data_IF_062907238830
#
_entry.id   IF_062907238830
#
_cell.length_a   1.000
_cell.length_b   1.000
_cell.length_c   1.000
_cell.angle_alpha   90.00
_cell.angle_beta   90.00
_cell.angle_gamma   90.00
#
_symmetry.space_group_name_H-M   'P 1'
#
loop_
_entity.id
_entity.type
_entity.pdbx_description
1 polymer ?
#
# COMPACT_ATOMS: atom_id res chain seq x y z
N UNK A 1 20.44 -6.33 15.74
CA UNK A 1 20.41 -4.77 15.66
C UNK A 1 20.68 -4.46 16.27
N UNK A 2 21.72 -4.25 17.65
CA UNK A 2 21.90 -3.69 18.79
C UNK A 2 22.87 -2.55 18.18
N UNK A 3 22.21 -1.88 19.46
CA UNK A 3 22.66 -0.13 18.94
C UNK A 3 22.62 0.35 20.76
N UNK A 4 22.94 1.92 20.92
CA UNK A 4 23.73 2.33 21.89
C UNK A 4 25.24 2.68 22.15
N UNK A 5 25.92 2.54 23.21
CA UNK A 5 26.99 3.76 23.10
C UNK A 5 28.13 2.91 23.75
N UNK A 6 29.10 2.43 23.69
CA UNK A 6 30.02 1.44 24.75
C UNK A 6 31.62 2.41 24.44
N UNK A 7 32.61 2.55 25.34
CA UNK A 7 33.75 3.18 25.48
C UNK A 7 34.70 2.06 24.82
N UNK A 8 35.52 2.69 23.89
CA UNK A 8 36.97 2.28 23.53
C UNK A 8 37.96 2.29 24.32
N UNK A 9 38.10 1.92 25.06
CA UNK A 9 39.20 2.21 26.29
C UNK A 9 41.03 1.61 25.91
N UNK A 10 41.87 2.53 25.64
CA UNK A 10 43.01 1.23 25.47
C UNK A 10 44.55 2.36 26.17
N UNK A 11 45.41 1.90 26.00
CA UNK A 11 46.79 2.06 26.69
C UNK A 11 47.93 2.37 25.22
N UNK A 12 48.37 3.70 25.16
CA UNK A 12 49.72 3.06 24.74
C UNK A 12 50.85 3.46 25.21
N UNK A 13 51.74 3.25 24.99
CA UNK A 13 53.01 3.46 25.03
C UNK A 13 54.00 4.22 24.27
N UNK A 14 54.53 5.35 24.44
CA UNK A 14 55.67 5.61 23.19
C UNK A 14 56.91 5.71 24.27
N UNK A 15 57.66 5.12 23.61
CA UNK A 15 59.58 4.86 23.44
C UNK A 15 60.10 5.79 22.67
N UNK A 16 60.98 6.46 23.38
CA UNK A 16 62.31 7.39 22.88
C UNK A 16 63.38 7.45 22.97
N UNK A 17 64.19 6.75 22.27
CA UNK A 17 65.64 6.00 22.78
C UNK A 17 66.40 7.29 21.84
N UNK A 18 67.35 8.05 23.05
CA UNK A 18 68.22 8.98 22.35
C UNK A 18 69.49 8.49 22.79
N UNK A 19 69.97 8.40 21.07
CA UNK A 19 71.92 8.21 21.27
C UNK A 19 72.80 9.21 21.76
N UNK A 20 72.59 9.43 22.78
CA UNK A 20 73.60 10.18 23.16
C UNK A 20 75.37 9.89 23.82
N UNK A 21 76.26 9.74 22.56
CA UNK A 21 77.43 9.20 23.23
C UNK A 21 77.37 7.96 23.59
N UNK A 22 78.71 6.95 23.65
CA UNK A 22 79.12 5.99 23.50
C UNK A 22 78.65 4.68 25.04
N UNK A 23 78.11 5.61 25.73
CA UNK A 23 78.07 4.96 27.15
C UNK A 23 76.73 4.84 27.74
N UNK A 24 75.53 6.08 27.31
CA UNK A 24 74.45 5.82 27.82
C UNK A 24 73.22 6.31 26.91
N UNK A 25 72.51 5.13 27.08
CA UNK A 25 71.04 4.77 26.66
C UNK A 25 69.88 5.41 27.53
N UNK A 26 69.41 6.97 27.18
CA UNK A 26 67.95 8.11 27.61
C UNK A 26 67.09 6.86 27.18
N UNK A 27 66.12 5.89 27.78
CA UNK A 27 64.80 5.80 27.52
C UNK A 27 63.75 6.62 28.32
N UNK A 28 63.07 6.87 27.26
CA UNK A 28 61.68 7.82 28.04
C UNK A 28 60.58 6.98 27.25
N UNK A 29 60.08 6.73 28.63
CA UNK A 29 58.74 6.11 28.12
C UNK A 29 57.12 6.80 28.51
N UNK A 30 56.72 7.22 27.53
CA UNK A 30 55.27 7.82 28.29
C UNK A 30 54.47 6.66 27.94
N UNK A 31 53.41 6.71 29.17
CA UNK A 31 52.26 5.88 28.76
C UNK A 31 50.65 6.53 28.85
N UNK A 32 50.42 6.48 27.85
CA UNK A 32 48.95 7.38 27.48
C UNK A 32 47.77 6.43 27.78
N UNK A 33 46.38 6.46 28.60
CA UNK A 33 45.16 6.33 28.01
C UNK A 33 44.59 6.96 27.23
N UNK A 34 43.61 6.29 26.53
CA UNK A 34 42.65 6.92 25.56
C UNK A 34 40.78 6.57 25.80
N UNK A 35 40.30 7.11 26.02
CA UNK A 35 38.79 6.87 25.67
C UNK A 35 38.24 7.34 24.92
N UNK A 36 37.41 6.89 23.57
CA UNK A 36 36.79 7.24 22.85
C UNK A 36 34.99 6.23 23.20
N UNK A 37 34.45 7.46 22.76
CA UNK A 37 32.43 6.84 22.76
C UNK A 37 31.83 6.60 21.65
N UNK A 38 31.92 5.12 21.31
CA UNK A 38 31.09 4.90 20.03
C UNK A 38 29.88 4.86 19.85
N UNK A 39 29.06 5.70 19.19
CA UNK A 39 27.83 5.41 19.39
C UNK A 39 27.16 4.95 18.11
N UNK A 40 26.27 3.61 18.34
CA UNK A 40 25.67 2.75 17.19
C UNK A 40 24.17 3.59 17.05
N UNK A 41 23.90 3.97 16.31
CA UNK A 41 22.62 4.32 15.82
C UNK A 41 20.97 3.18 15.49
N UNK A 42 20.06 2.96 16.15
CA UNK A 42 19.31 2.35 15.35
C UNK A 42 19.17 2.60 14.60
N UNK A 43 18.68 1.28 13.55
CA UNK A 43 18.02 1.36 11.74
C UNK A 43 17.29 0.74 12.65
N UNK A 44 15.95 0.67 11.86
CA UNK A 44 14.60 0.59 11.95
C UNK A 44 14.35 -0.63 10.20
N UNK A 45 14.47 -1.62 10.83
CA UNK A 45 13.98 -2.30 9.37
C UNK A 45 12.28 -2.60 8.64
N UNK A 46 11.98 -3.05 7.66
CA UNK A 46 10.96 -2.91 6.78
C UNK A 46 10.09 -3.80 7.69
N UNK A 47 8.59 -3.98 8.44
CA UNK A 47 7.97 -5.57 8.57
C UNK A 47 7.39 -6.00 7.54
N UNK A 48 7.41 -7.49 7.79
CA UNK A 48 6.73 -8.51 6.77
C UNK A 48 5.32 -8.49 6.64
N UNK A 49 4.67 -8.56 6.01
CA UNK A 49 2.86 -8.86 6.21
C UNK A 49 2.95 -10.11 5.17
N UNK A 50 2.41 -11.34 5.51
CA UNK A 50 2.53 -12.80 4.63
C UNK A 50 0.83 -12.79 4.67
N UNK A 51 0.13 -13.53 3.62
CA UNK A 51 -1.29 -13.88 3.67
C UNK A 51 -0.77 -15.47 3.31
N UNK A 52 -1.74 -16.33 3.91
CA UNK A 52 -1.54 -17.74 3.77
C UNK A 52 -1.24 -18.26 2.20
N UNK A 53 -0.58 -18.81 2.16
CA UNK A 53 -0.78 -19.46 0.59
C UNK A 53 -1.90 -20.21 0.33
N UNK A 54 -2.42 -19.59 -0.72
CA UNK A 54 -3.99 -20.10 -1.47
C UNK A 54 -5.10 -19.09 -1.38
N UNK A 55 -4.57 -18.59 -0.39
CA UNK A 55 -5.89 -17.65 0.18
C UNK A 55 -5.96 -16.55 -0.79
N UNK A 56 -7.29 -16.29 -1.37
CA UNK A 56 -8.04 -15.49 -2.19
C UNK A 56 -8.09 -13.82 -1.86
N UNK A 57 -6.92 -12.99 -2.08
CA UNK A 57 -6.76 -12.03 -2.13
C UNK A 57 -7.77 -11.11 -3.03
N UNK A 58 -8.41 -11.74 -4.08
CA UNK A 58 -9.63 -10.80 -5.16
C UNK A 58 -10.64 -12.08 -4.69
N UNK A 59 -11.25 -11.14 -3.97
CA UNK A 59 -12.75 -11.54 -3.58
C UNK A 59 -13.84 -11.33 -4.02
N UNK A 60 -14.94 -12.15 -4.70
CA UNK A 60 -16.10 -12.08 -4.97
C UNK A 60 -17.19 -12.17 -3.85
N UNK A 61 -17.80 -10.99 -3.39
CA UNK A 61 -19.32 -10.91 -2.64
C UNK A 61 -20.51 -10.99 -2.79
N UNK A 62 -21.36 -11.68 -2.58
CA UNK A 62 -22.78 -11.77 -2.77
C UNK A 62 -23.27 -10.27 -2.85
N UNK A 63 -24.25 -9.71 -3.36
CA UNK A 63 -24.39 -8.14 -3.35
C UNK A 63 -25.69 -8.01 -1.70
N UNK A 64 -26.51 -9.22 -2.06
CA UNK A 64 -27.78 -9.42 -1.13
C UNK A 64 -27.67 -10.57 -0.28
N UNK A 65 -26.60 -11.08 -0.19
CA UNK A 65 -26.27 -11.68 1.17
C UNK A 65 -25.25 -11.46 2.47
N UNK A 66 -25.53 -11.33 3.88
CA UNK A 66 -24.25 -11.64 4.52
C UNK A 66 -22.90 -12.43 4.13
N UNK A 67 -22.07 -12.07 4.14
CA UNK A 67 -20.87 -12.92 4.23
C UNK A 67 -19.68 -12.16 4.95
N UNK A 68 -19.59 -13.43 5.36
CA UNK A 68 -17.96 -13.65 6.23
C UNK A 68 -16.53 -14.13 5.39
N UNK A 69 -15.50 -13.21 5.59
CA UNK A 69 -14.37 -13.49 4.56
C UNK A 69 -13.35 -13.63 5.57
N UNK A 70 -12.66 -14.73 5.49
CA UNK A 70 -11.35 -14.90 6.27
C UNK A 70 -10.09 -14.57 5.47
N UNK A 71 -8.93 -13.64 5.65
CA UNK A 71 -7.59 -13.70 5.23
C UNK A 71 -6.79 -14.04 7.29
N UNK A 72 -6.32 -14.81 6.56
CA UNK A 72 -4.88 -15.62 7.19
C UNK A 72 -3.92 -14.30 7.23
N UNK A 73 -3.46 -13.84 7.84
CA UNK A 73 -2.30 -12.97 8.16
C UNK A 73 -1.43 -13.21 8.84
N UNK A 74 -0.12 -12.42 8.68
CA UNK A 74 1.25 -13.08 9.58
C UNK A 74 1.83 -11.70 8.97
N UNK A 75 1.85 -11.07 10.40
CA UNK A 75 3.01 -9.67 10.97
C UNK A 75 3.52 -9.89 11.70
N UNK A 76 5.17 -9.62 10.98
CA UNK A 76 6.52 -10.01 11.64
C UNK A 76 7.71 -8.81 11.31
N UNK A 77 8.04 -8.20 12.56
CA UNK A 77 9.37 -7.99 12.94
C UNK A 77 10.54 -8.50 11.72
N UNK A 78 11.48 -7.81 11.21
CA UNK A 78 12.55 -8.19 10.85
C UNK A 78 13.63 -8.55 11.86
N UNK A 79 13.47 -8.04 13.07
CA UNK A 79 14.41 -8.03 14.29
C UNK A 79 13.70 -9.40 14.83
N UNK A 80 15.27 -10.01 15.15
CA UNK A 80 14.70 -10.96 15.96
C UNK A 80 15.42 -11.44 17.57
N UNK A 81 15.86 -9.83 17.71
CA UNK A 81 16.92 -10.02 19.26
C UNK A 81 15.39 -8.71 20.18
N UNK A 82 14.49 -8.45 19.39
CA UNK A 82 13.30 -7.64 20.20
C UNK A 82 14.00 -6.47 20.38
N UNK A 83 14.79 -5.85 19.89
CA UNK A 83 15.02 -4.52 20.09
C UNK A 83 13.57 -3.65 18.83
N UNK A 84 13.12 -4.15 17.56
CA UNK A 84 12.11 -3.41 17.44
C UNK A 84 11.29 -4.20 17.25
N UNK A 85 9.85 -3.41 16.96
CA UNK A 85 8.18 -3.95 17.50
C UNK A 85 7.30 -3.21 16.27
N UNK A 86 6.40 -4.02 16.27
CA UNK A 86 5.12 -3.39 15.18
C UNK A 86 5.22 -2.23 16.37
N UNK A 87 4.56 -1.00 15.69
CA UNK A 87 4.12 -0.49 16.65
C UNK A 87 2.50 -0.26 16.15
N UNK A 88 1.85 -0.26 14.95
CA UNK A 88 0.91 -0.40 14.53
C UNK A 88 0.85 -1.32 13.67
N UNK A 89 -0.72 -1.89 13.18
CA UNK A 89 -0.91 -2.10 11.89
C UNK A 89 -2.70 -1.00 11.81
N UNK A 90 -2.83 -0.71 10.28
CA UNK A 90 -3.79 -0.16 9.69
C UNK A 90 -4.71 -0.65 8.76
N UNK A 91 -5.85 -0.96 9.06
CA UNK A 91 -6.51 -1.98 7.94
C UNK A 91 -7.34 -0.24 7.19
N UNK A 92 -7.07 0.02 6.23
CA UNK A 92 -7.50 1.27 5.58
C UNK A 92 -8.66 0.72 3.97
N UNK A 93 -9.51 1.30 3.75
CA UNK A 93 -10.27 1.25 2.42
C UNK A 93 -11.61 0.46 2.64
N UNK A 94 -11.47 0.22 4.11
CA UNK A 94 -12.79 -0.89 4.54
C UNK A 94 -14.47 0.41 4.23
N UNK A 95 -15.57 -0.44 3.53
CA UNK A 95 -16.59 0.35 2.62
C UNK A 95 -17.25 0.43 3.96
N UNK A 96 -17.95 1.01 3.78
CA UNK A 96 -19.85 1.30 4.82
C UNK A 96 -20.19 0.39 4.70
N UNK A 97 -20.71 -0.69 5.43
CA UNK A 97 -21.45 -1.72 5.55
C UNK A 97 -20.49 -2.92 5.62
N UNK A 98 -19.47 -2.84 6.08
CA UNK A 98 -18.24 -3.90 5.76
C UNK A 98 -17.74 -3.60 7.21
N UNK A 99 -17.55 -4.73 8.25
CA UNK A 99 -16.63 -4.53 9.61
C UNK A 99 -15.76 -5.22 9.85
N UNK A 100 -14.70 -5.42 10.60
CA UNK A 100 -13.65 -6.26 10.56
C UNK A 100 -13.92 -6.62 12.21
N UNK A 101 -14.30 -7.87 12.01
CA UNK A 101 -14.43 -8.43 12.94
C UNK A 101 -13.88 -8.67 14.57
N UNK A 102 -14.22 -8.80 15.65
CA UNK A 102 -13.65 -8.62 16.86
C UNK A 102 -12.48 -7.29 17.14
N UNK A 103 -12.71 -6.19 16.01
CA UNK A 103 -12.05 -5.06 16.49
C UNK A 103 -13.33 -3.81 16.29
N UNK A 104 -13.33 -3.53 17.70
CA UNK A 104 -14.59 -2.05 18.00
C UNK A 104 -13.25 -0.92 18.52
N UNK A 105 -14.06 0.36 18.50
CA UNK A 105 -13.17 1.17 18.89
C UNK A 105 -12.87 0.98 20.10
N UNK A 106 -11.86 1.83 20.66
CA UNK A 106 -11.57 1.82 22.16
C UNK A 106 -10.53 0.12 22.34
N UNK A 107 -10.03 0.34 23.49
CA UNK A 107 -9.87 -0.93 24.40
C UNK A 107 -9.98 -1.79 24.59
N UNK A 108 -9.56 -2.82 24.21
CA UNK A 108 -9.69 -4.58 23.87
C UNK A 108 -8.40 -5.71 24.26
N UNK A 109 -9.07 -6.57 24.67
CA UNK A 109 -7.74 -7.83 24.30
C UNK A 109 -7.53 -8.56 22.59
N UNK A 110 -6.46 -8.97 22.76
CA UNK A 110 -6.29 -9.57 21.80
C UNK A 110 -6.78 -11.12 22.24
N UNK A 111 -6.59 -11.93 21.26
CA UNK A 111 -6.99 -13.37 21.28
C UNK A 111 -5.35 -14.12 22.24
N UNK A 112 -4.42 -14.10 22.66
CA UNK A 112 -3.56 -13.64 23.53
C UNK A 112 -3.50 -13.12 25.40
N UNK A 113 -4.90 -12.49 24.78
CA UNK A 113 -4.74 -11.48 26.19
C UNK A 113 -3.97 -10.27 26.27
N UNK A 114 -2.94 -9.76 25.20
CA UNK A 114 -2.87 -8.70 25.51
C UNK A 114 -3.69 -7.44 25.70
N UNK A 115 -3.09 -6.06 26.00
CA UNK A 115 -3.85 -5.40 25.66
C UNK A 115 -3.63 -4.34 24.13
N UNK A 116 -4.63 -3.89 23.68
CA UNK A 116 -4.62 -3.50 22.37
C UNK A 116 -5.48 -2.26 22.40
N UNK A 117 -5.32 -1.15 21.48
CA UNK A 117 -5.91 -0.56 21.81
C UNK A 117 -6.56 0.05 19.65
N UNK A 118 -8.05 0.30 19.67
CA UNK A 118 -8.51 -0.08 18.40
C UNK A 118 -9.32 1.64 17.89
N UNK A 119 -8.66 2.54 16.97
CA UNK A 119 -9.00 3.49 16.79
C UNK A 119 -9.82 3.00 15.12
N UNK A 120 -11.28 3.75 14.99
CA UNK A 120 -11.99 3.67 13.90
C UNK A 120 -12.60 4.69 13.43
N UNK A 121 -11.88 5.22 12.02
CA UNK A 121 -12.54 6.31 11.73
C UNK A 121 -12.78 6.36 10.28
N UNK A 122 -13.72 6.64 9.49
CA UNK A 122 -14.01 6.67 8.04
C UNK A 122 -13.54 5.17 7.66
N UNK A 123 -13.82 4.24 7.84
CA UNK A 123 -13.21 2.85 7.26
C UNK A 123 -12.27 2.39 7.30
N UNK A 124 -11.54 3.12 8.64
CA UNK A 124 -10.20 2.57 8.60
C UNK A 124 -9.71 2.85 10.10
N UNK A 125 -9.35 1.09 10.32
CA UNK A 125 -9.03 0.89 11.60
C UNK A 125 -7.30 1.04 12.13
N UNK A 126 -7.11 1.62 12.67
CA UNK A 126 -5.98 1.54 13.38
C UNK A 126 -5.66 1.45 14.92
N UNK A 127 -4.59 -0.16 14.90
CA UNK A 127 -5.07 -1.09 15.65
C UNK A 127 -3.19 -0.73 16.58
N UNK A 128 -2.95 -0.54 17.65
CA UNK A 128 -2.09 -0.40 18.35
C UNK A 128 -2.11 -1.00 20.04
N UNK A 129 -0.67 -1.45 20.77
CA UNK A 129 -0.26 -1.87 21.57
C UNK A 129 0.56 -2.99 21.72
N UNK A 130 1.04 -3.73 22.60
CA UNK A 130 1.97 -4.91 22.93
C UNK A 130 1.28 -6.29 22.28
N UNK A 131 2.58 -6.49 21.52
CA UNK A 131 2.70 -7.93 20.85
C UNK A 131 1.81 -8.44 19.84
N UNK A 132 1.68 -6.95 19.04
CA UNK A 132 1.01 -7.01 17.29
C UNK A 132 1.75 -8.44 16.46
N UNK A 133 3.23 -8.31 16.54
CA UNK A 133 4.03 -9.43 16.09
C UNK A 133 3.38 -10.85 16.34
N UNK A 134 2.90 -11.80 15.24
CA UNK A 134 2.81 -12.81 15.53
C UNK A 134 3.54 -13.81 14.52
N UNK A 135 3.92 -15.18 15.17
CA UNK A 135 4.77 -16.01 14.68
C UNK A 135 3.41 -17.26 13.65
N UNK A 136 2.55 -17.10 13.71
CA UNK A 136 1.79 -17.58 13.30
C UNK A 136 0.44 -16.55 12.34
N UNK A 137 -0.06 -17.55 11.01
CA UNK A 137 -1.66 -16.88 10.76
C UNK A 137 -2.61 -16.93 11.79
N UNK A 138 -3.48 -15.49 11.60
CA UNK A 138 -3.95 -15.01 12.08
C UNK A 138 -5.15 -14.68 11.20
N UNK A 139 -6.91 -14.97 11.39
CA UNK A 139 -7.58 -14.61 10.83
C UNK A 139 -8.07 -12.67 10.23
N UNK A 140 -8.19 -12.19 9.82
CA UNK A 140 -8.64 -10.95 9.83
C UNK A 140 -9.78 -11.29 9.23
N UNK A 141 -11.13 -11.20 9.94
CA UNK A 141 -12.22 -11.41 9.47
C UNK A 141 -13.10 -10.43 8.88
N UNK A 142 -13.53 -10.20 7.84
CA UNK A 142 -14.52 -9.05 7.41
C UNK A 142 -16.12 -9.84 7.09
N UNK A 143 -16.58 -9.14 7.70
CA UNK A 143 -17.97 -9.26 7.63
C UNK A 143 -19.09 -8.14 7.23
N UNK A 144 -19.20 -8.79 5.74
CA UNK A 144 -20.09 -8.05 4.65
C UNK A 144 -21.45 -8.08 4.74
N UNK A 145 -21.87 -6.51 5.04
CA UNK A 145 -23.06 -6.77 5.21
C UNK A 145 -24.08 -6.94 3.94
N UNK A 146 -25.34 -7.46 3.40
CA UNK A 146 -26.32 -7.56 2.69
C UNK A 146 -26.49 -6.32 1.94
N UNK A 147 -26.76 -4.95 2.80
CA UNK A 147 -26.75 -3.76 1.97
C UNK A 147 -25.34 -2.84 2.09
N UNK A 148 -24.14 -3.42 1.91
CA UNK A 148 -23.01 -2.55 1.84
C UNK A 148 -22.60 -2.09 1.03
N UNK A 149 -22.35 -0.66 0.32
CA UNK A 149 -22.81 0.35 -0.25
C UNK A 149 -21.02 0.60 -1.17
N UNK A 150 -20.95 -0.75 -1.86
CA UNK A 150 -19.59 -0.59 -2.70
C UNK A 150 -19.91 -1.59 -4.15
N UNK A 151 -19.16 -1.24 -5.20
CA UNK A 151 -19.41 -2.38 -5.82
C UNK A 151 -17.59 -2.98 -5.69
N UNK A 152 -16.30 -2.26 -6.47
CA UNK A 152 -15.22 -2.82 -6.18
C UNK A 152 -14.55 -1.74 -4.59
N UNK A 153 -13.83 -3.03 -4.06
CA UNK A 153 -12.86 -1.95 -3.30
C UNK A 153 -11.62 -2.87 -2.88
N UNK A 154 -10.39 -2.03 -2.73
CA UNK A 154 -9.28 -2.06 -1.96
C UNK A 154 -9.18 -1.79 -0.76
N UNK A 155 -8.80 -2.83 -0.06
CA UNK A 155 -8.37 -2.76 1.40
C UNK A 155 -7.31 -3.21 1.39
N UNK A 156 -6.25 -2.06 2.10
CA UNK A 156 -5.24 -2.28 2.43
C UNK A 156 -4.86 -2.50 3.93
N UNK A 157 -4.30 -3.68 4.26
CA UNK A 157 -3.51 -3.94 5.60
C UNK A 157 -1.79 -2.92 5.58
N UNK A 158 -1.34 -2.26 6.44
CA UNK A 158 -0.49 -1.92 6.22
C UNK A 158 -0.10 -2.10 8.21
N UNK A 159 1.51 -2.38 8.15
CA UNK A 159 2.17 -2.81 9.54
C UNK A 159 3.51 -1.77 9.25
N UNK A 160 3.77 -1.09 10.48
CA UNK A 160 4.61 -0.62 10.98
C UNK A 160 5.74 -1.01 11.93
N UNK A 161 6.80 -0.70 11.33
CA UNK A 161 7.90 -0.82 12.65
C UNK A 161 9.15 0.46 12.98
N UNK A 162 9.42 0.29 14.30
CA UNK A 162 10.45 1.23 14.74
C UNK A 162 10.91 0.74 16.00
N UNK A 163 12.25 0.66 15.75
CA UNK A 163 13.54 0.42 16.59
C UNK A 163 13.26 1.47 17.52
N UNK A 164 14.24 1.77 18.24
CA UNK A 164 14.38 2.79 19.39
C UNK A 164 14.15 3.82 19.46
N UNK A 165 14.05 4.79 20.59
CA UNK A 165 13.48 5.90 20.56
C UNK A 165 14.95 7.06 19.17
N UNK A 166 14.29 7.89 18.49
CA UNK A 166 14.54 8.62 17.21
C UNK A 166 15.31 7.71 15.62
N UNK A 167 14.61 6.49 15.53
CA UNK A 167 15.07 5.64 14.44
C UNK A 167 13.91 6.19 13.88
N UNK A 168 13.60 6.17 12.24
CA UNK A 168 12.41 6.35 11.48
C UNK A 168 11.19 5.11 11.59
N UNK A 169 10.29 5.12 11.28
CA UNK A 169 9.38 4.36 11.17
C UNK A 169 9.28 3.52 10.10
N UNK A 170 9.36 2.64 9.62
CA UNK A 170 9.10 1.81 8.28
C UNK A 170 7.99 1.05 8.28
N UNK A 171 7.90 0.87 6.74
CA UNK A 171 6.45 0.06 6.56
C UNK A 171 6.25 -1.04 5.30
N UNK A 172 5.32 -1.56 5.53
CA UNK A 172 5.00 -2.46 4.44
C UNK A 172 3.04 -2.39 4.00
N UNK A 173 2.72 -3.23 3.19
CA UNK A 173 1.34 -3.13 3.01
C UNK A 173 1.11 -4.06 2.24
N UNK A 174 0.26 -5.11 2.51
CA UNK A 174 -0.34 -6.18 1.31
C UNK A 174 -2.35 -5.97 0.95
N UNK A 175 -2.65 -6.11 -0.30
CA UNK A 175 -4.33 -5.21 -0.71
C UNK A 175 -5.28 -6.21 -1.03
N UNK A 176 -6.21 -6.75 -0.14
CA UNK A 176 -7.51 -7.38 -0.53
C UNK A 176 -8.22 -6.72 -1.43
N UNK A 177 -8.77 -7.48 -2.24
CA UNK A 177 -9.67 -6.43 -3.42
C UNK A 177 -11.32 -7.27 -2.88
N UNK A 178 -12.07 -6.44 -2.79
CA UNK A 178 -13.45 -7.01 -2.68
C UNK A 178 -14.49 -6.83 -3.97
N UNK A 179 -14.88 -7.25 -4.46
CA UNK A 179 -15.85 -7.33 -5.55
C UNK A 179 -17.10 -8.10 -5.33
N UNK A 180 -17.82 -6.97 -5.28
CA UNK A 180 -19.94 -7.50 -5.10
C UNK A 180 -20.06 -7.61 -6.46
N UNK A 181 -21.09 -8.70 -6.61
CA UNK A 181 -21.62 -9.30 -7.38
C UNK A 181 -22.99 -9.47 -7.13
N UNK A 182 -23.78 -9.06 -8.21
CA UNK A 182 -24.99 -9.40 -7.81
C UNK A 182 -25.31 -10.93 -8.76
N UNK A 183 -25.96 -11.61 -7.99
CA UNK A 183 -25.86 -12.98 -8.80
C UNK A 183 -27.58 -12.67 -9.09
N UNK A 184 -27.84 -12.34 -10.32
CA UNK A 184 -29.00 -11.72 -11.11
C UNK A 184 -29.93 -13.54 -10.98
N UNK A 185 -31.06 -13.61 -10.41
CA UNK A 185 -32.30 -14.19 -11.12
C UNK A 185 -33.07 -13.13 -10.19
N UNK A 186 -33.85 -12.00 -10.62
CA UNK A 186 -34.45 -11.21 -10.18
C UNK A 186 -34.74 -9.78 -11.44
N UNK A 187 -35.84 -10.36 -12.03
CA UNK A 187 -36.03 -9.04 -12.83
C UNK A 187 -36.35 -7.73 -12.01
N UNK A 188 -35.21 -6.95 -11.94
CA UNK A 188 -35.45 -5.67 -11.75
C UNK A 188 -35.31 -4.75 -13.22
N UNK A 189 -36.22 -4.04 -13.65
CA UNK A 189 -36.16 -2.78 -14.57
C UNK A 189 -34.71 -2.06 -13.92
N UNK A 190 -33.35 -2.92 -14.06
CA UNK A 190 -32.19 -2.05 -14.59
C UNK A 190 -32.27 -1.60 -15.54
N UNK A 191 -32.00 0.27 -15.41
CA UNK A 191 -31.11 0.51 -16.89
C UNK A 191 -29.93 0.31 -17.20
N UNK A 192 -29.59 -0.41 -17.99
CA UNK A 192 -28.35 -1.35 -18.29
C UNK A 192 -27.23 -0.90 -18.29
N UNK A 193 -25.84 -1.31 -18.59
CA UNK A 193 -24.84 -0.52 -18.24
C UNK A 193 -24.56 1.10 -18.53
N UNK A 194 -23.88 1.35 -17.53
CA UNK A 194 -24.08 3.11 -17.64
C UNK A 194 -22.01 3.26 -17.48
N UNK A 195 -21.86 3.91 -18.74
CA UNK A 195 -20.47 4.44 -18.66
C UNK A 195 -20.50 6.03 -18.76
N UNK A 196 -20.31 6.26 -17.29
CA UNK A 196 -19.90 8.02 -16.46
C UNK A 196 -18.66 8.44 -16.72
N UNK A 197 -17.89 9.33 -17.96
CA UNK A 197 -16.91 9.70 -17.95
C UNK A 197 -16.86 11.25 -17.51
N UNK A 198 -16.32 11.89 -16.28
CA UNK A 198 -16.59 13.33 -15.98
C UNK A 198 -14.99 13.51 -15.85
N UNK A 199 -14.80 14.93 -15.64
CA UNK A 199 -13.68 15.36 -15.26
C UNK A 199 -13.50 15.36 -13.65
N UNK A 200 -12.28 15.01 -13.54
CA UNK A 200 -11.64 14.54 -12.11
C UNK A 200 -11.80 16.31 -11.57
N UNK A 201 -12.66 16.81 -10.98
CA UNK A 201 -12.37 17.87 -10.28
C UNK A 201 -11.52 17.95 -9.47
N UNK A 202 -10.77 17.03 -8.70
CA UNK A 202 -9.56 17.26 -7.83
C UNK A 202 -8.57 17.69 -8.90
N UNK A 203 -8.62 17.51 -10.08
CA UNK A 203 -7.52 17.06 -11.36
C UNK A 203 -7.70 18.20 -12.46
N UNK A 204 -8.43 19.21 -12.06
CA UNK A 204 -9.17 20.23 -13.36
C UNK A 204 -7.55 21.28 -13.46
N UNK A 205 -6.72 21.46 -12.62
CA UNK A 205 -5.38 21.82 -13.10
C UNK A 205 -4.10 21.40 -13.25
N UNK A 206 -4.82 20.08 -14.54
CA UNK A 206 -3.48 19.09 -14.95
C UNK A 206 -2.71 19.87 -15.99
N UNK A 207 -1.85 19.84 -15.74
CA UNK A 207 -0.71 20.17 -17.09
C UNK A 207 -0.31 19.48 -17.54
N UNK A 208 -0.67 18.91 -19.13
CA UNK A 208 0.49 18.00 -19.61
C UNK A 208 1.35 18.99 -20.10
N UNK A 209 2.56 17.90 -20.35
CA UNK A 209 3.76 18.45 -20.90
C UNK A 209 3.87 18.07 -22.49
N UNK A 210 4.29 18.95 -23.38
CA UNK A 210 4.30 18.60 -24.46
C UNK A 210 5.09 17.45 -25.13
N UNK A 211 5.73 16.47 -26.07
CA UNK A 211 6.15 15.44 -26.37
C UNK A 211 5.58 14.08 -25.29
N UNK A 212 4.78 14.16 -24.33
CA UNK A 212 5.24 13.23 -22.94
C UNK A 212 3.46 12.82 -23.09
N UNK A 213 3.42 11.92 -23.39
CA UNK A 213 1.90 10.94 -23.16
C UNK A 213 1.91 10.80 -21.94
N UNK A 214 0.30 11.14 -21.50
CA UNK A 214 -0.38 10.64 -20.12
C UNK A 214 -1.00 9.84 -19.95
N UNK A 215 -1.88 9.14 -18.84
CA UNK A 215 -2.96 8.68 -18.87
C UNK A 215 -4.58 9.04 -19.02
N UNK A 216 -5.03 8.79 -19.67
CA UNK A 216 -6.40 9.01 -19.17
C UNK A 216 -7.18 9.35 -17.78
N UNK A 217 -6.93 8.61 -16.99
CA UNK A 217 -7.32 8.15 -15.82
C UNK A 217 -6.75 9.79 -15.15
N UNK A 218 -5.48 10.21 -15.50
CA UNK A 218 -4.76 11.56 -14.70
C UNK A 218 -5.74 12.69 -14.64
N UNK A 219 -6.93 12.81 -16.10
CA UNK A 219 -7.76 13.97 -16.22
C UNK A 219 -9.16 13.63 -16.01
N UNK A 220 -9.66 12.55 -16.22
CA UNK A 220 -11.04 11.84 -16.38
C UNK A 220 -10.85 10.39 -15.16
N UNK A 221 -12.06 10.65 -14.42
CA UNK A 221 -12.71 9.84 -13.53
C UNK A 221 -13.91 9.05 -14.64
N UNK A 222 -13.81 7.84 -14.67
CA UNK A 222 -14.37 6.76 -15.13
C UNK A 222 -15.21 5.95 -14.50
N UNK A 223 -16.57 5.55 -14.60
CA UNK A 223 -17.22 4.93 -14.14
C UNK A 223 -18.52 3.62 -14.96
N UNK A 224 -17.87 2.79 -14.87
CA UNK A 224 -18.71 1.70 -15.47
C UNK A 224 -19.74 1.13 -14.70
N UNK A 225 -20.82 1.76 -14.84
CA UNK A 225 -21.91 1.05 -13.77
C UNK A 225 -22.93 -0.43 -14.42
N UNK A 226 -22.18 -1.87 -14.05
CA UNK A 226 -22.93 -2.70 -14.64
C UNK A 226 -23.55 -3.54 -13.61
N UNK A 227 -24.98 -3.23 -13.61
CA UNK A 227 -25.72 -4.28 -12.55
C UNK A 227 -25.88 -5.48 -13.12
N UNK A 228 -25.27 -6.13 -13.64
CA UNK A 228 -25.18 -7.54 -14.23
C UNK A 228 -24.08 -8.67 -13.39
N UNK A 229 -22.97 -7.61 -13.88
CA UNK A 229 -21.56 -8.17 -14.07
C UNK A 229 -21.34 -9.90 -14.25
N UNK A 230 -21.55 -10.00 -15.23
CA UNK A 230 -21.94 -11.06 -15.69
C UNK A 230 -20.88 -11.32 -17.28
N UNK A 231 -20.26 -10.77 -17.39
CA UNK A 231 -19.70 -10.20 -18.24
C UNK A 231 -19.83 -10.15 -19.80
N UNK A 232 -21.25 -10.17 -19.96
CA UNK A 232 -21.70 -9.47 -20.95
C UNK A 232 -21.67 -8.04 -21.31
N UNK A 233 -21.52 -7.36 -20.54
CA UNK A 233 -21.23 -5.45 -21.00
C UNK A 233 -20.91 -5.38 -22.48
N UNK A 234 -21.30 -4.71 -22.83
CA UNK A 234 -20.55 -4.14 -24.11
C UNK A 234 -20.90 -2.80 -24.09
N UNK A 235 -19.63 -2.56 -23.99
CA UNK A 235 -19.11 -0.81 -23.55
C UNK A 235 -18.90 -0.27 -25.29
N UNK A 236 -19.94 0.29 -25.96
CA UNK A 236 -19.07 1.53 -26.79
C UNK A 236 -19.45 2.46 -26.72
N UNK A 237 -18.34 3.12 -27.29
CA UNK A 237 -17.69 4.54 -26.95
C UNK A 237 -16.86 5.25 -28.17
N UNK A 238 -16.74 6.30 -28.32
CA UNK A 238 -16.30 7.16 -29.20
C UNK A 238 -15.46 8.53 -27.96
N UNK A 239 -14.09 8.69 -28.24
CA UNK A 239 -13.36 9.64 -28.12
C UNK A 239 -12.59 10.53 -29.23
N UNK A 240 -13.02 11.72 -29.38
CA UNK A 240 -12.50 12.62 -29.90
C UNK A 240 -11.35 13.84 -29.36
N UNK A 241 -10.64 13.53 -29.53
CA UNK A 241 -9.32 14.40 -29.03
C UNK A 241 -8.85 15.14 -29.63
N UNK A 242 -9.44 15.47 -31.22
CA UNK A 242 -9.41 16.71 -32.30
C UNK A 242 -7.97 15.97 -32.93
N UNK A 243 -7.58 16.87 -33.64
CA UNK A 243 -6.35 17.01 -34.49
C UNK A 243 -4.64 17.07 -33.72
N UNK A 244 -5.25 17.64 -32.67
CA UNK A 244 -3.76 17.69 -31.32
C UNK A 244 -3.01 16.74 -30.61
N UNK A 245 -4.04 15.84 -30.66
CA UNK A 245 -3.60 14.27 -29.56
C UNK A 245 -3.69 12.83 -30.72
N UNK A 246 -3.38 11.90 -30.10
CA UNK A 246 -4.00 10.81 -30.57
C UNK A 246 -4.23 9.79 -28.93
N UNK A 247 -4.61 8.96 -29.33
CA UNK A 247 -5.49 7.73 -28.27
C UNK A 247 -4.28 6.94 -28.92
N UNK A 248 -3.65 5.94 -27.55
CA UNK A 248 -3.18 5.06 -27.35
C UNK A 248 -3.64 4.01 -26.88
N UNK A 249 -3.17 2.10 -26.37
CA UNK A 249 -3.44 1.76 -25.95
C UNK A 249 -5.02 1.03 -25.95
N UNK A 250 -5.99 1.42 -27.00
CA UNK A 250 -6.92 0.56 -27.30
C UNK A 250 -7.10 0.01 -28.92
N UNK A 251 -5.88 -0.09 -29.15
CA UNK A 251 -5.77 -0.72 -31.05
C UNK A 251 -6.80 -1.76 -31.18
N UNK A 252 -6.48 -2.46 -30.46
CA UNK A 252 -7.11 -4.11 -30.33
C UNK A 252 -9.01 -3.82 -29.54
N UNK A 253 -9.04 -2.66 -29.82
CA UNK A 253 -11.07 -2.81 -29.50
C UNK A 253 -11.50 -1.25 -30.64
N UNK A 254 -10.74 -0.64 -31.30
CA UNK A 254 -10.80 0.30 -32.17
C UNK A 254 -11.53 -0.30 -33.39
N UNK A 255 -12.73 -0.11 -34.03
CA UNK A 255 -13.67 -0.41 -34.79
C UNK A 255 -13.18 0.85 -36.00
N UNK A 256 -13.48 0.16 -37.13
CA UNK A 256 -13.24 1.04 -38.52
C UNK A 256 -13.39 2.49 -38.89
N UNK A 257 -15.40 2.69 -37.57
CA UNK A 257 -15.40 4.13 -37.91
C UNK A 257 -14.47 4.56 -36.83
N UNK A 258 -13.75 4.01 -36.00
CA UNK A 258 -13.20 4.79 -35.23
C UNK A 258 -13.70 4.94 -33.91
N UNK A 259 -14.64 3.85 -33.54
CA UNK A 259 -15.44 4.01 -32.42
C UNK A 259 -14.52 2.49 -31.62
N UNK A 260 -14.89 2.52 -30.22
CA UNK A 260 -13.82 1.59 -29.57
C UNK A 260 -15.23 0.66 -29.37
N UNK A 261 -14.75 -0.56 -28.63
CA UNK A 261 -16.23 -1.44 -28.36
C UNK A 261 -15.03 -2.58 -27.45
N UNK A 262 -15.50 -2.61 -26.02
CA UNK A 262 -15.41 -3.50 -25.07
C UNK A 262 -16.12 -4.07 -24.41
N UNK A 263 -15.73 -5.50 -24.35
CA UNK A 263 -16.52 -6.45 -23.79
C UNK A 263 -15.90 -7.15 -22.74
N UNK A 264 -17.27 -7.67 -21.56
CA UNK A 264 -16.19 -7.85 -20.50
C UNK A 264 -17.31 -7.79 -19.60
N UNK A 265 -16.86 -7.68 -18.02
CA UNK A 265 -17.91 -7.79 -16.77
C UNK A 265 -16.50 -6.24 -16.18
N UNK A 266 -16.97 -5.37 -15.57
CA UNK A 266 -16.96 -4.49 -15.03
C UNK A 266 -15.48 -4.29 -14.62
N UNK A 267 -14.39 -4.96 -14.01
CA UNK A 267 -13.36 -4.79 -13.90
C UNK A 267 -11.93 -5.19 -15.13
N UNK A 268 -12.91 -6.02 -16.11
CA UNK A 268 -11.90 -6.16 -17.34
C UNK A 268 -12.20 -4.65 -18.30
N UNK A 269 -13.40 -4.03 -17.91
CA UNK A 269 -13.72 -2.71 -19.10
C UNK A 269 -12.72 -1.84 -18.31
N UNK A 270 -12.78 -1.62 -16.89
CA UNK A 270 -11.69 -0.35 -16.43
C UNK A 270 -10.44 -0.83 -16.38
N UNK A 271 -10.14 -2.01 -16.27
CA UNK A 271 -8.18 -2.32 -16.64
C UNK A 271 -8.26 -1.79 -18.38
N UNK A 272 -9.13 -2.31 -18.81
CA UNK A 272 -8.72 -1.80 -20.50
C UNK A 272 -8.68 -0.44 -20.19
N UNK A 273 -9.43 0.16 -20.00
CA UNK A 273 -9.48 1.76 -19.95
C UNK A 273 -8.84 2.39 -19.49
N UNK A 274 -7.92 1.60 -18.20
CA UNK A 274 -6.53 2.16 -17.21
C UNK A 274 -5.58 2.16 -18.15
N UNK A 275 -4.91 1.35 -19.12
CA UNK A 275 -4.50 1.52 -20.15
C UNK A 275 -4.77 2.66 -21.64
N UNK A 276 -5.74 3.54 -21.08
CA UNK A 276 -5.69 4.39 -22.57
C UNK A 276 -4.60 5.36 -22.10
N UNK A 277 -4.17 5.85 -23.09
CA UNK A 277 -2.99 6.99 -22.85
C UNK A 277 -3.61 8.22 -23.88
N UNK A 278 -3.27 9.31 -23.72
CA UNK A 278 -3.47 10.79 -24.62
C UNK A 278 -1.81 10.84 -25.14
N UNK A 279 -1.53 11.09 -26.27
CA UNK A 279 -0.51 11.40 -27.03
C UNK A 279 -0.73 12.46 -27.60
N UNK A 280 -0.42 13.86 -26.79
CA UNK A 280 -0.32 15.41 -27.95
C UNK A 280 0.93 14.86 -29.01
N UNK A 281 0.59 16.00 -30.09
CA UNK A 281 0.94 16.02 -31.23
C UNK A 281 2.78 16.58 -30.58
N UNK A 282 3.24 16.00 -31.34
CA UNK A 282 5.22 16.92 -31.54
C UNK A 282 4.79 17.93 -31.25
N UNK A 283 5.69 18.66 -30.21
CA UNK A 283 5.74 20.10 -30.74
C UNK A 283 4.13 21.11 -30.13
N UNK A 284 3.21 20.36 -29.75
CA UNK A 284 2.28 21.44 -29.82
C UNK A 284 1.81 21.81 -28.06
N UNK A 285 1.73 23.02 -28.52
CA UNK A 285 1.42 23.72 -26.89
C UNK A 285 -0.03 24.93 -27.18
N UNK A 286 -0.23 24.49 -26.42
CA UNK A 286 -1.65 26.36 -26.14
C UNK A 286 -1.61 27.23 -26.52
N UNK A 287 -0.35 28.00 -27.29
CA UNK A 287 -0.15 28.96 -27.19
C UNK A 287 0.43 29.11 -28.95
N UNK A 288 -0.19 28.14 -29.88
CA UNK A 288 -0.76 27.98 -30.83
C UNK A 288 -1.82 27.83 -31.30
#
# INVERSE_FOLDING_TARGET
NQHGSFDIKGTYTVKDSQYAGKDVNYETKETKDFTHKLTITPVTDTPTIEVESGTQTHINVNARENTEIKIPVKVTSADKDGSENITKIVISGVPQGVTVDGLTNGEMLDDKGNLINVSLHNGIYTITGHGLNSDSFKDIVFNVGAKADFEHRDITITAYTKDAEGSKEEQTSTKITLDKKYNGNGGGTGTGPKLDIVVDETKKDFKATEDTQFNFLDVFKVTVADNSNDGRTELNFKIDVGSNATLKGLDAYKKADGSYTIKGNRADIESVLANLKVVPNKDFNSNQ
#
